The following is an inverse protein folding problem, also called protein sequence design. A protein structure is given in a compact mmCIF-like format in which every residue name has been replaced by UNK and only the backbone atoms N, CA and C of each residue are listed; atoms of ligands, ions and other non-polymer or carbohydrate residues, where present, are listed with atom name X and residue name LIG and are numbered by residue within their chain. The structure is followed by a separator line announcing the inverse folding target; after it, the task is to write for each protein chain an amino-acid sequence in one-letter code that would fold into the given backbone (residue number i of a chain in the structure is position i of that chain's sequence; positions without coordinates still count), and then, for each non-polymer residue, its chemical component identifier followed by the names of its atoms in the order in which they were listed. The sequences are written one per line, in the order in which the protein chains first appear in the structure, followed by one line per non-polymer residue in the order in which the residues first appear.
data_IF_812445160942
#
_entry.id   IF_812445160942
#
_cell.length_a   1.000
_cell.length_b   1.000
_cell.length_c   1.000
_cell.angle_alpha   90.00
_cell.angle_beta   90.00
_cell.angle_gamma   90.00
#
_symmetry.space_group_name_H-M   'P 1'
#
loop_
_entity.id
_entity.type
_entity.pdbx_description
1 polymer ?
#
# COMPACT_ATOMS: atom_id res chain seq x y z
N UNK A 1 7.11 71.94 15.70
CA UNK A 1 7.62 70.65 14.08
C UNK A 1 7.65 69.16 14.39
N UNK A 2 7.11 68.67 15.36
CA UNK A 2 6.57 67.44 16.15
C UNK A 2 5.26 66.91 15.81
N UNK A 3 5.10 67.10 15.01
CA UNK A 3 3.73 65.98 15.23
C UNK A 3 3.26 65.41 13.58
N UNK A 4 4.09 64.68 12.65
CA UNK A 4 3.90 64.74 11.14
C UNK A 4 4.13 63.00 10.82
N UNK A 5 4.91 62.23 11.85
CA UNK A 5 5.29 61.39 11.77
C UNK A 5 4.48 60.17 12.35
N UNK A 6 3.82 60.19 12.69
CA UNK A 6 2.68 58.88 13.32
C UNK A 6 1.55 58.52 12.53
N UNK A 7 0.98 59.39 11.82
CA UNK A 7 -0.06 59.07 11.27
C UNK A 7 -0.22 58.23 9.71
N UNK A 8 0.66 57.81 9.61
CA UNK A 8 1.14 56.73 8.12
C UNK A 8 1.49 55.45 8.62
N UNK A 9 1.22 55.10 9.74
CA UNK A 9 1.29 53.65 10.44
C UNK A 9 0.23 52.42 10.75
N UNK A 10 -0.97 52.89 10.72
CA UNK A 10 -2.05 52.76 10.78
C UNK A 10 -2.66 52.31 9.51
N UNK A 11 -2.36 52.24 8.65
CA UNK A 11 -3.73 51.63 7.49
C UNK A 11 -2.50 51.07 6.52
N UNK A 12 -1.75 50.01 7.04
CA UNK A 12 -1.31 49.06 6.53
C UNK A 12 -1.91 47.43 7.09
N UNK A 13 -2.86 47.08 7.43
CA UNK A 13 -3.61 46.26 8.37
C UNK A 13 -4.77 45.84 7.94
N UNK A 14 -5.23 46.00 7.47
CA UNK A 14 -6.54 45.45 6.38
C UNK A 14 -6.91 44.86 5.02
N UNK A 15 -5.53 43.70 5.30
CA UNK A 15 -6.00 42.63 3.76
C UNK A 15 -5.43 41.08 4.28
N UNK A 16 -5.43 40.83 5.25
CA UNK A 16 -5.40 39.52 5.23
C UNK A 16 -6.27 38.61 6.13
N UNK A 17 -7.32 38.60 5.96
CA UNK A 17 -8.30 37.70 6.41
C UNK A 17 -9.51 37.07 5.56
N UNK A 18 -8.17 36.41 4.83
CA UNK A 18 -8.53 35.03 4.11
C UNK A 18 -8.95 33.80 4.69
N UNK A 19 -9.66 33.53 5.82
CA UNK A 19 -9.67 32.53 6.35
C UNK A 19 -10.57 31.48 5.41
N UNK A 20 -9.12 30.46 4.71
CA UNK A 20 -9.81 29.82 4.11
C UNK A 20 -10.19 28.71 5.67
N UNK A 21 -11.63 28.93 5.71
CA UNK A 21 -12.26 27.73 5.85
C UNK A 21 -12.41 26.57 5.49
N UNK A 22 -10.90 25.60 5.79
CA UNK A 22 -11.20 24.31 5.22
C UNK A 22 -12.51 23.82 5.76
N UNK A 23 -13.27 23.77 5.01
CA UNK A 23 -14.30 22.58 5.25
C UNK A 23 -14.08 21.31 5.73
N UNK A 24 -14.37 20.73 7.01
CA UNK A 24 -14.41 19.31 6.99
C UNK A 24 -15.14 18.12 6.15
N UNK A 25 -15.98 19.30 5.33
CA UNK A 25 -16.16 18.07 4.49
C UNK A 25 -14.93 17.97 3.14
N UNK A 26 -14.19 19.03 2.79
CA UNK A 26 -13.42 18.87 1.81
C UNK A 26 -12.34 18.50 2.00
N UNK A 27 -12.00 17.73 3.29
CA UNK A 27 -10.68 16.82 4.19
C UNK A 27 -11.27 15.43 3.73
N UNK A 28 -12.79 14.94 4.17
CA UNK A 28 -13.08 14.58 3.93
C UNK A 28 -13.21 13.99 2.37
N UNK A 29 -13.53 14.74 1.41
CA UNK A 29 -13.82 14.33 0.05
C UNK A 29 -12.51 14.16 -0.54
N UNK A 30 -11.45 14.81 0.35
CA UNK A 30 -10.29 14.68 -0.29
C UNK A 30 -9.58 13.03 0.48
N UNK A 31 -9.53 12.50 1.12
CA UNK A 31 -9.56 11.52 1.64
C UNK A 31 -9.92 10.23 1.13
N UNK A 32 -11.42 10.69 0.61
CA UNK A 32 -12.33 9.37 -0.07
C UNK A 32 -11.90 8.86 -1.56
N UNK A 33 -11.31 10.51 -2.07
CA UNK A 33 -10.73 10.67 -3.76
C UNK A 33 -9.26 9.80 -3.33
N UNK A 34 -8.70 10.18 -2.72
CA UNK A 34 -6.94 9.67 -2.34
C UNK A 34 -7.08 7.82 -2.07
N UNK A 35 -8.12 7.41 -1.71
CA UNK A 35 -8.39 6.00 -1.29
C UNK A 35 -9.03 5.23 -2.30
N UNK A 36 -9.71 5.99 -2.96
CA UNK A 36 -10.23 5.76 -4.35
C UNK A 36 -8.95 5.33 -5.48
N UNK A 37 -8.53 6.40 -5.40
CA UNK A 37 -7.16 6.57 -6.63
C UNK A 37 -6.30 5.41 -6.49
N UNK A 38 -5.76 5.25 -4.99
CA UNK A 38 -4.81 4.36 -4.67
C UNK A 38 -5.45 2.22 -5.42
N UNK A 39 -6.85 2.55 -5.05
CA UNK A 39 -7.62 1.47 -5.23
C UNK A 39 -7.67 1.33 -6.60
N UNK A 40 -8.00 2.38 -7.33
CA UNK A 40 -8.06 1.86 -8.61
C UNK A 40 -6.65 1.94 -9.13
N UNK A 41 -5.44 2.19 -8.73
CA UNK A 41 -3.78 1.97 -9.06
C UNK A 41 -3.48 0.68 -8.77
N UNK A 42 -4.38 0.20 -7.75
CA UNK A 42 -3.61 -1.24 -7.49
C UNK A 42 -4.07 -2.31 -8.03
N UNK A 43 -3.10 -2.73 -9.35
CA UNK A 43 -3.32 -3.77 -10.01
C UNK A 43 -2.34 -5.00 -9.93
N UNK A 44 -3.48 -5.88 -9.50
CA UNK A 44 -3.57 -7.29 -8.83
C UNK A 44 -3.25 -7.83 -9.67
N UNK A 45 -3.32 -8.17 -10.98
CA UNK A 45 -2.95 -8.98 -12.20
C UNK A 45 -1.32 -8.49 -12.63
N UNK A 46 -1.13 -6.93 -12.85
CA UNK A 46 0.17 -6.91 -13.14
C UNK A 46 1.45 -7.12 -11.97
N UNK A 47 0.84 -6.94 -10.52
CA UNK A 47 1.82 -7.02 -9.38
C UNK A 47 1.79 -8.99 -9.30
N UNK A 48 0.79 -9.43 -9.69
CA UNK A 48 0.79 -11.25 -9.51
C UNK A 48 1.07 -11.70 -10.39
N UNK A 49 1.54 -11.26 -11.93
CA UNK A 49 2.47 -11.92 -13.31
C UNK A 49 3.69 -11.32 -12.77
N UNK A 50 4.16 -10.20 -12.47
CA UNK A 50 5.39 -9.81 -11.83
C UNK A 50 6.06 -10.82 -10.33
N UNK A 51 5.24 -11.04 -9.65
CA UNK A 51 5.91 -12.33 -8.62
C UNK A 51 5.32 -13.78 -9.31
N UNK A 52 5.03 -13.99 -9.70
CA UNK A 52 5.06 -15.05 -10.97
C UNK A 52 6.26 -15.38 -11.80
N UNK A 53 6.59 -14.11 -12.14
CA UNK A 53 7.74 -14.31 -13.22
C UNK A 53 9.02 -14.27 -12.54
N UNK A 54 8.89 -13.52 -11.26
CA UNK A 54 10.37 -14.25 -10.19
C UNK A 54 10.41 -15.54 -9.65
N UNK A 55 9.04 -16.22 -9.22
CA UNK A 55 8.99 -17.35 -8.42
C UNK A 55 9.32 -18.29 -9.76
N UNK A 56 8.74 -18.58 -10.51
CA UNK A 56 8.64 -19.32 -11.39
C UNK A 56 10.10 -20.10 -11.74
N UNK A 57 11.11 -18.88 -12.28
CA UNK A 57 12.74 -19.61 -12.53
C UNK A 57 13.09 -19.73 -11.16
N UNK A 58 13.55 -18.97 -10.12
CA UNK A 58 13.81 -19.20 -8.67
C UNK A 58 13.30 -19.93 -8.19
N UNK A 59 12.24 -20.87 -7.94
CA UNK A 59 11.33 -21.99 -7.65
C UNK A 59 11.46 -23.09 -8.70
N UNK A 60 11.84 -22.99 -9.83
CA UNK A 60 11.64 -24.35 -10.71
C UNK A 60 10.44 -24.87 -10.49
N UNK A 61 9.72 -24.14 -10.29
CA UNK A 61 7.91 -24.44 -10.15
C UNK A 61 8.09 -25.24 -12.01
N UNK A 62 6.71 -26.63 -11.45
CA UNK A 62 6.47 -27.24 -12.76
C UNK A 62 5.46 -26.88 -12.87
N UNK A 63 4.99 -27.07 -14.62
CA UNK A 63 3.44 -25.87 -14.88
C UNK A 63 2.05 -26.76 -13.87
N UNK A 64 2.13 -27.51 -13.29
CA UNK A 64 1.00 -27.85 -12.69
C UNK A 64 0.97 -27.16 -11.43
N UNK A 65 2.27 -26.44 -10.43
CA UNK A 65 2.16 -25.88 -9.60
C UNK A 65 2.00 -23.93 -9.94
N UNK A 66 2.42 -23.66 -11.17
CA UNK A 66 1.93 -22.37 -11.40
C UNK A 66 0.67 -22.13 -11.56
N UNK A 67 -0.38 -22.62 -11.95
CA UNK A 67 -1.81 -22.05 -11.42
C UNK A 67 -2.05 -21.85 -10.12
N UNK A 68 -2.14 -23.28 -9.26
CA UNK A 68 -2.36 -22.99 -7.92
C UNK A 68 -1.06 -21.38 -6.90
N UNK A 69 0.15 -21.90 -7.25
CA UNK A 69 0.90 -20.29 -6.97
C UNK A 69 0.05 -19.40 -7.43
N UNK A 70 -0.23 -18.85 -8.67
CA UNK A 70 -0.87 -18.07 -8.97
C UNK A 70 -2.26 -17.70 -8.24
N UNK A 71 -3.09 -18.48 -8.40
CA UNK A 71 -4.20 -18.65 -7.21
C UNK A 71 -4.20 -18.34 -5.64
N UNK A 72 -2.80 -18.31 -5.39
CA UNK A 72 -2.80 -17.83 -4.19
C UNK A 72 -2.33 -16.65 -3.94
N UNK A 73 -1.25 -16.42 -4.63
CA UNK A 73 -0.75 -14.89 -5.04
C UNK A 73 -1.97 -13.98 -4.87
N UNK A 74 -2.96 -14.12 -5.98
CA UNK A 74 -3.83 -13.16 -6.53
C UNK A 74 -5.13 -13.44 -5.51
N UNK A 75 -5.44 -14.23 -4.55
CA UNK A 75 -6.15 -14.23 -3.67
C UNK A 75 -5.62 -13.63 -2.32
N UNK A 76 -4.41 -13.37 -2.21
CA UNK A 76 -3.82 -12.72 -0.92
C UNK A 76 -3.47 -10.93 -1.74
N UNK A 77 -3.29 -10.83 -2.72
CA UNK A 77 -3.22 -9.50 -3.51
C UNK A 77 -4.66 -8.75 -3.57
N UNK A 78 -6.04 -9.60 -3.55
CA UNK A 78 -6.89 -8.96 -3.44
C UNK A 78 -7.55 -8.91 -2.17
N UNK A 79 -7.24 -9.45 -0.69
CA UNK A 79 -7.50 -9.45 0.24
C UNK A 79 -6.51 -7.75 0.76
N UNK A 80 -5.41 -7.44 0.54
CA UNK A 80 -4.70 -6.29 0.18
C UNK A 80 -5.28 -5.41 0.04
N UNK A 81 -5.72 -5.43 -1.22
CA UNK A 81 -6.86 -4.24 -2.24
C UNK A 81 -7.78 -4.01 -1.72
N UNK A 82 -8.62 -4.85 -0.58
CA UNK A 82 -9.82 -4.76 0.14
C UNK A 82 -9.33 -4.47 1.30
N UNK A 83 -8.37 -4.02 1.95
CA UNK A 83 -7.93 -3.58 3.06
C UNK A 83 -7.11 -2.27 2.64
N UNK A 84 -6.54 -2.03 1.59
CA UNK A 84 -6.24 -0.37 1.27
C UNK A 84 -7.03 0.89 2.06
N UNK A 85 -8.32 0.89 1.63
CA UNK A 85 -9.38 1.71 2.41
C UNK A 85 -9.41 2.01 3.70
N UNK A 86 -8.91 0.80 4.22
CA UNK A 86 -8.55 0.47 5.80
C UNK A 86 -7.65 1.59 6.60
N UNK A 87 -6.16 1.84 5.58
CA UNK A 87 -4.95 2.02 5.60
C UNK A 87 -4.91 3.53 6.45
N UNK A 88 -5.93 4.54 6.12
CA UNK A 88 -6.24 5.77 6.76
C UNK A 88 -7.40 5.67 7.43
N UNK A 89 -8.45 4.88 7.46
CA UNK A 89 -9.55 4.64 8.67
C UNK A 89 -9.83 4.24 9.67
N UNK A 90 -8.78 2.93 9.22
CA UNK A 90 -8.26 1.78 11.04
C UNK A 90 -7.32 0.91 10.08
N UNK A 91 -6.28 2.02 10.58
CA UNK A 91 -5.02 1.54 10.91
C UNK A 91 -4.20 0.09 11.45
N UNK A 92 -5.31 -0.32 12.77
CA UNK A 92 -5.10 -1.28 13.01
C UNK A 92 -5.49 -2.64 12.25
N UNK A 93 -6.85 -2.19 11.65
CA UNK A 93 -7.44 -3.41 11.35
C UNK A 93 -6.94 -3.40 9.62
N UNK A 94 -6.34 -2.56 9.75
CA UNK A 94 -5.70 -2.94 8.07
C UNK A 94 -4.07 -3.68 8.95
N UNK A 95 -3.03 -3.31 9.57
CA UNK A 95 -2.08 -4.47 9.94
C UNK A 95 -2.74 -5.54 10.19
N UNK A 96 -3.95 -6.04 11.01
CA UNK A 96 -4.20 -7.44 10.92
C UNK A 96 -4.07 -7.92 9.85
N UNK A 97 -4.95 -7.47 8.51
CA UNK A 97 -4.95 -8.15 7.42
C UNK A 97 -3.79 -8.26 6.68
N UNK A 98 -2.53 -7.19 7.02
CA UNK A 98 -1.54 -7.31 6.92
C UNK A 98 -0.73 -8.38 7.11
N UNK A 99 -0.83 -8.67 8.56
CA UNK A 99 -0.30 -9.66 9.71
C UNK A 99 -0.74 -10.92 9.10
N UNK A 100 -1.96 -11.23 8.56
CA UNK A 100 -2.82 -11.99 8.33
C UNK A 100 -2.09 -13.01 6.73
N UNK A 101 -2.08 -11.78 5.99
CA UNK A 101 -1.49 -12.36 4.44
C UNK A 101 0.14 -13.10 4.28
N UNK A 102 0.77 -11.91 5.11
CA UNK A 102 2.14 -12.46 5.89
C UNK A 102 2.23 -13.84 6.32
N UNK A 103 1.25 -14.19 6.88
CA UNK A 103 1.46 -15.71 7.88
C UNK A 103 0.72 -16.73 6.37
N UNK A 104 0.05 -16.24 5.93
CA UNK A 104 -0.99 -17.24 5.12
C UNK A 104 -0.10 -17.36 3.78
N UNK A 105 0.67 -16.80 3.59
CA UNK A 105 1.90 -16.80 2.23
C UNK A 105 2.34 -17.58 2.15
N UNK A 106 3.23 -18.12 3.12
CA UNK A 106 4.32 -18.92 3.61
C UNK A 106 3.33 -20.88 3.61
N UNK A 107 2.25 -20.65 4.69
CA UNK A 107 1.33 -21.45 4.91
C UNK A 107 1.09 -22.14 3.64
N UNK A 108 0.07 -21.23 2.70
CA UNK A 108 -0.31 -21.65 1.58
C UNK A 108 0.54 -22.30 0.72
N UNK A 109 1.85 -21.64 0.74
CA UNK A 109 3.34 -21.74 -0.54
C UNK A 109 3.42 -23.28 -0.44
N UNK A 110 4.12 -24.02 0.90
CA UNK A 110 4.08 -24.86 1.90
C UNK A 110 3.45 -26.07 1.73
N UNK A 111 2.13 -25.92 0.89
CA UNK A 111 1.02 -26.85 0.56
C UNK A 111 1.58 -27.28 -0.96
N UNK A 112 1.41 -26.34 -1.44
CA UNK A 112 2.25 -26.42 -3.11
C UNK A 112 3.60 -26.51 -3.95
N UNK A 113 4.26 -26.40 -2.45
CA UNK A 113 5.70 -26.68 -3.48
C UNK A 113 6.31 -27.85 -2.23
N UNK A 114 7.29 -28.15 -3.29
CA UNK A 114 8.48 -28.82 -2.34
C UNK A 114 9.44 -28.63 -1.23
N UNK A 115 9.44 -29.56 -0.28
CA UNK A 115 10.47 -28.65 0.47
C UNK A 115 11.73 -27.88 0.33
N UNK A 116 12.27 -28.26 -0.80
CA UNK A 116 13.24 -27.49 -1.50
C UNK A 116 13.03 -26.32 -2.26
N UNK A 117 12.22 -26.28 -2.45
CA UNK A 117 11.28 -25.50 -3.00
C UNK A 117 10.82 -23.91 -2.11
N UNK A 118 10.16 -24.83 -1.39
CA UNK A 118 9.93 -24.29 -0.03
C UNK A 118 11.04 -23.23 0.99
N UNK A 119 11.84 -24.00 0.88
CA UNK A 119 13.28 -23.45 1.89
C UNK A 119 14.05 -22.27 0.82
N UNK A 120 14.07 -22.49 -0.53
CA UNK A 120 14.02 -20.98 -1.39
C UNK A 120 13.29 -19.84 -1.52
N UNK A 121 11.91 -20.19 -1.09
CA UNK A 121 10.88 -19.65 -1.31
C UNK A 121 11.22 -18.42 0.33
N UNK A 122 11.33 -19.04 1.26
CA UNK A 122 11.86 -18.23 2.74
C UNK A 122 13.30 -17.63 2.74
N UNK A 123 13.73 -17.97 1.86
CA UNK A 123 15.24 -16.98 1.85
C UNK A 123 14.85 -15.81 0.62
N UNK A 124 13.52 -16.08 -0.29
CA UNK A 124 13.47 -14.25 -1.10
C UNK A 124 12.85 -13.85 -0.35
N UNK A 125 11.79 -14.17 0.61
CA UNK A 125 10.69 -13.56 1.33
C UNK A 125 11.40 -11.85 1.94
N UNK A 126 11.31 -11.14 2.04
CA UNK A 126 11.26 -9.62 2.46
C UNK A 126 10.94 -9.83 3.97
N UNK A 127 11.72 -9.40 4.82
CA UNK A 127 11.77 -9.65 6.21
C UNK A 127 11.43 -7.82 6.48
N UNK A 128 11.44 -6.87 5.91
CA UNK A 128 11.15 -5.82 6.03
C UNK A 128 10.35 -5.04 4.67
N UNK A 129 9.84 -4.03 4.41
CA UNK A 129 9.74 -3.22 3.61
C UNK A 129 10.59 -3.06 2.46
N UNK A 130 10.26 -3.52 0.72
CA UNK A 130 11.67 -3.48 -0.04
C UNK A 130 10.88 -2.84 -1.29
N UNK A 131 11.40 -1.54 -2.20
CA UNK A 131 10.88 -1.47 -3.10
C UNK A 131 11.56 -2.20 -4.38
N UNK A 132 12.89 -2.76 -3.99
CA UNK A 132 13.70 -3.63 -4.84
C UNK A 132 13.02 -5.43 -4.71
N UNK A 133 12.49 -5.59 -4.14
CA UNK A 133 11.61 -7.25 -3.81
C UNK A 133 10.63 -7.44 -4.11
N UNK A 134 10.15 -8.15 -5.15
CA UNK A 134 8.82 -7.84 -6.13
C UNK A 134 7.65 -8.36 -4.80
N UNK A 135 8.07 -9.35 -3.84
CA UNK A 135 7.35 -10.34 -2.81
C UNK A 135 7.42 -9.09 -1.66
N UNK A 136 7.77 -7.93 -1.51
CA UNK A 136 7.44 -6.70 -0.60
C UNK A 136 5.83 -5.97 -1.11
N UNK A 137 5.33 -6.06 -2.09
CA UNK A 137 4.33 -5.55 -2.60
C UNK A 137 2.84 -6.56 -2.40
N UNK A 138 3.51 -7.54 -2.18
CA UNK A 138 2.07 -8.25 -1.53
C UNK A 138 2.17 -8.32 0.30
N UNK A 139 3.53 -8.58 0.45
CA UNK A 139 3.62 -8.70 2.37
C UNK A 139 3.46 -7.52 3.01
N UNK A 140 3.86 -6.63 2.75
CA UNK A 140 4.22 -5.10 2.86
C UNK A 140 3.06 -4.26 2.19
#
# INVERSE_FOLDING_TARGET
MENFIFTFVLLLCSAISSKAQISLNDVNKATAVGSKAALSSFDVSGISSQILGTLKPKLNLTPEQVPQVTSIVTELLNKKKNALPMMASNKAGYNSVMSGIQSAFPSKMKTVLKAQQYATLLGLMPKTPSATNILSKLLF
#
